data_IF_423276439570
#
_entry.id   IF_423276439570
#
_cell.length_a   1.000
_cell.length_b   1.000
_cell.length_c   1.000
_cell.angle_alpha   90.00
_cell.angle_beta   90.00
_cell.angle_gamma   90.00
#
_symmetry.space_group_name_H-M   'P 1'
#
loop_
_entity.id
_entity.type
_entity.pdbx_description
1 polymer ?
#
# COMPACT_ATOMS: atom_id res chain seq x y z
N UNK A 1 -16.53 9.06 -12.31
CA UNK A 1 -16.01 9.33 -11.15
C UNK A 1 -14.92 9.00 -10.52
N UNK A 2 -13.95 9.56 -10.48
CA UNK A 2 -12.89 8.73 -10.08
C UNK A 2 -12.68 8.57 -8.44
N UNK A 3 -12.88 7.67 -7.51
CA UNK A 3 -12.83 7.85 -6.44
C UNK A 3 -11.71 8.28 -5.57
N UNK A 4 -11.45 9.34 -5.25
CA UNK A 4 -10.60 10.03 -4.83
C UNK A 4 -10.76 9.26 -3.37
N UNK A 5 -8.94 9.05 -2.97
CA UNK A 5 -8.92 7.98 -1.39
C UNK A 5 -8.92 9.94 -0.21
N UNK A 6 -9.04 8.99 1.01
CA UNK A 6 -8.70 10.14 1.75
C UNK A 6 -7.54 9.53 2.55
N UNK A 7 -6.52 10.46 2.90
CA UNK A 7 -5.36 10.34 3.12
C UNK A 7 -5.08 10.92 5.06
N UNK A 8 -6.56 11.22 5.34
CA UNK A 8 -6.66 11.46 7.11
C UNK A 8 -6.71 9.86 7.50
N UNK A 9 -7.17 8.99 6.84
CA UNK A 9 -7.17 7.20 7.15
C UNK A 9 -5.74 6.66 7.20
N UNK A 10 -4.93 7.28 6.69
CA UNK A 10 -3.72 6.36 6.67
C UNK A 10 -2.80 6.21 7.53
N UNK A 11 -2.80 7.21 8.63
CA UNK A 11 -2.45 6.93 10.18
C UNK A 11 -3.48 5.03 11.01
N UNK A 12 -4.61 5.43 10.61
CA UNK A 12 -5.43 4.25 10.91
C UNK A 12 -5.48 3.38 10.19
N UNK A 13 -5.54 3.13 8.67
CA UNK A 13 -5.21 1.98 7.74
C UNK A 13 -3.67 1.26 8.40
N UNK A 14 -2.59 2.00 8.52
CA UNK A 14 -1.65 1.50 9.22
C UNK A 14 -1.30 1.06 10.32
N UNK A 15 -1.68 1.96 11.52
CA UNK A 15 -1.70 1.45 12.66
C UNK A 15 -3.27 -0.01 13.04
N UNK A 16 -3.95 0.15 12.14
CA UNK A 16 -4.88 -1.34 11.98
C UNK A 16 -4.16 -2.57 11.17
N UNK A 17 -3.53 -2.10 10.38
CA UNK A 17 -2.41 -3.19 9.45
C UNK A 17 -1.42 -3.84 10.20
N UNK A 18 -0.95 -3.24 11.59
CA UNK A 18 0.02 -4.09 12.63
C UNK A 18 -0.63 -4.43 13.78
N UNK A 19 -2.22 -4.66 13.30
CA UNK A 19 -2.86 -5.05 14.14
C UNK A 19 -3.10 -6.63 13.50
N UNK A 20 -3.39 -6.60 12.51
CA UNK A 20 -3.56 -7.86 11.43
C UNK A 20 -2.70 -8.98 11.17
N UNK A 21 -1.39 -8.45 11.78
CA UNK A 21 -0.21 -9.61 12.27
C UNK A 21 -0.28 -10.31 13.66
N UNK A 22 -0.23 -11.52 13.02
CA UNK A 22 -0.15 -12.58 12.32
C UNK A 22 -1.19 -13.47 11.65
N UNK A 23 -2.54 -12.49 11.80
CA UNK A 23 -3.53 -13.14 11.16
C UNK A 23 -3.69 -13.80 10.14
N UNK A 24 -3.94 -12.25 9.27
CA UNK A 24 -4.16 -11.75 7.71
C UNK A 24 -2.81 -11.89 7.53
N UNK A 25 -1.77 -11.40 7.74
CA UNK A 25 -0.63 -11.18 7.27
C UNK A 25 0.14 -11.65 7.92
N UNK A 26 1.46 -11.87 7.68
CA UNK A 26 2.36 -12.29 8.77
C UNK A 26 3.83 -11.10 8.49
N UNK A 27 4.52 -11.12 9.72
CA UNK A 27 5.39 -10.07 10.22
C UNK A 27 6.13 -9.48 9.08
N UNK A 28 6.64 -10.59 7.71
CA UNK A 28 7.66 -9.93 6.60
C UNK A 28 6.88 -9.29 5.77
N UNK A 29 5.68 -9.67 5.96
CA UNK A 29 4.69 -9.32 4.28
C UNK A 29 4.38 -7.69 4.98
N UNK A 30 4.04 -7.62 6.23
CA UNK A 30 3.67 -6.37 7.22
C UNK A 30 5.28 -5.62 6.92
N UNK A 31 6.16 -5.91 7.44
CA UNK A 31 7.81 -5.19 6.99
C UNK A 31 8.09 -4.37 5.77
N UNK A 32 7.83 -5.87 4.62
CA UNK A 32 8.20 -5.11 3.58
C UNK A 32 7.45 -4.27 2.67
N UNK A 33 5.56 -4.23 3.52
CA UNK A 33 5.29 -3.23 2.61
C UNK A 33 5.45 -1.90 3.28
N UNK A 34 5.47 -1.65 4.33
CA UNK A 34 5.69 -0.50 5.48
C UNK A 34 7.69 0.03 4.76
N UNK A 35 8.41 -1.15 4.53
CA UNK A 35 9.96 -0.77 3.95
C UNK A 35 9.14 0.08 2.27
N UNK A 36 8.66 -0.49 1.46
CA UNK A 36 8.09 0.18 0.46
C UNK A 36 7.29 0.85 0.41
N UNK A 37 6.43 1.64 1.15
CA UNK A 37 6.29 2.89 1.59
C UNK A 37 6.72 4.15 2.44
N UNK A 38 7.93 3.69 3.10
CA UNK A 38 8.81 4.19 3.41
C UNK A 38 9.77 5.19 2.38
N UNK A 39 10.24 4.10 1.30
CA UNK A 39 10.53 4.40 0.18
C UNK A 39 10.04 5.34 -0.82
N UNK A 40 8.17 5.09 -1.15
CA UNK A 40 8.04 5.94 -1.78
C UNK A 40 8.02 7.39 -1.45
N UNK A 41 7.52 7.13 0.08
CA UNK A 41 7.18 8.71 0.71
C UNK A 41 8.70 9.66 0.60
N UNK A 42 10.05 8.78 0.96
CA UNK A 42 11.18 9.80 0.48
C UNK A 42 11.56 9.57 -0.73
N UNK A 43 11.06 9.33 -1.26
CA UNK A 43 11.34 9.13 -3.56
C UNK A 43 11.53 10.82 -3.65
N UNK A 44 10.70 11.55 -2.73
CA UNK A 44 10.83 13.06 -3.34
C UNK A 44 9.98 13.44 -4.37
N UNK A 45 9.15 11.81 -5.30
CA UNK A 45 8.38 11.99 -6.57
C UNK A 45 7.56 13.37 -6.61
N UNK A 46 7.79 13.87 -8.14
CA UNK A 46 6.93 14.94 -8.19
C UNK A 46 5.44 14.54 -8.52
N UNK A 47 4.57 14.56 -7.24
CA UNK A 47 3.55 14.91 -7.27
C UNK A 47 2.45 15.77 -7.07
N UNK A 48 3.39 17.39 -7.37
CA UNK A 48 2.64 18.54 -7.63
C UNK A 48 1.96 19.04 -8.38
N UNK A 49 1.03 18.30 -9.52
CA UNK A 49 0.06 18.29 -10.16
C UNK A 49 -1.19 18.09 -10.01
N UNK A 50 -0.85 17.09 -8.96
CA UNK A 50 -2.28 16.62 -7.88
C UNK A 50 -1.97 16.85 -6.95
N UNK A 51 -2.94 18.42 -5.94
CA UNK A 51 -2.84 18.39 -4.57
C UNK A 51 -3.37 17.15 -3.66
N UNK A 52 -4.17 16.59 -3.93
CA UNK A 52 -4.78 15.67 -3.44
C UNK A 52 -3.28 14.51 -3.35
N UNK A 53 -2.83 13.57 -4.49
CA UNK A 53 -1.32 12.86 -4.00
C UNK A 53 -0.61 13.48 -3.46
N UNK A 54 -0.06 14.89 -3.70
CA UNK A 54 0.20 15.96 -3.16
C UNK A 54 0.55 15.93 -1.81
N UNK A 55 -0.39 16.09 -1.14
CA UNK A 55 -0.95 16.10 0.35
C UNK A 55 -0.88 14.24 1.07
N UNK A 56 -1.61 13.16 -0.10
CA UNK A 56 -1.51 12.07 0.35
C UNK A 56 0.11 11.69 0.25
N UNK A 57 1.27 12.07 0.22
CA UNK A 57 2.56 11.74 0.18
C UNK A 57 3.15 12.73 1.07
N UNK A 58 2.32 13.39 1.59
CA UNK A 58 2.96 14.28 2.93
C UNK A 58 3.05 13.42 3.95
N UNK A 59 1.53 13.17 4.26
CA UNK A 59 0.69 12.64 4.91
C UNK A 59 1.10 11.27 5.27
N UNK A 60 1.42 10.28 4.41
CA UNK A 60 1.89 8.77 4.56
C UNK A 60 3.87 9.21 4.60
N UNK A 61 4.53 10.65 4.36
CA UNK A 61 5.32 10.73 4.80
C UNK A 61 5.43 10.70 6.59
N UNK A 62 4.45 11.65 6.98
CA UNK A 62 4.09 11.97 8.34
C UNK A 62 4.13 10.59 9.24
N UNK A 63 3.27 9.93 8.51
CA UNK A 63 2.97 8.37 9.02
C UNK A 63 4.27 7.43 9.11
N UNK A 64 4.76 6.96 8.42
CA UNK A 64 5.75 6.15 8.02
C UNK A 64 7.05 6.33 8.76
N UNK A 65 6.95 7.82 9.22
CA UNK A 65 7.87 8.23 9.93
C UNK A 65 7.89 7.71 11.55
N UNK A 66 6.75 7.68 11.88
CA UNK A 66 6.45 7.32 13.05
C UNK A 66 6.41 5.98 13.32
N UNK A 67 6.79 5.08 12.27
CA UNK A 67 7.09 3.58 12.37
C UNK A 67 8.44 3.21 12.20
N UNK A 68 9.07 2.42 13.69
CA UNK A 68 9.97 1.81 12.99
C UNK A 68 10.16 0.33 12.62
N UNK A 69 11.00 0.63 11.55
CA UNK A 69 11.24 -0.74 10.88
C UNK A 69 12.76 -1.48 11.09
N UNK A 70 13.04 -2.40 11.11
CA UNK A 70 14.48 -3.34 11.24
C UNK A 70 15.02 -2.72 10.17
N UNK A 71 14.41 -2.26 9.13
CA UNK A 71 15.32 -1.80 7.54
C UNK A 71 15.15 -0.07 7.62
N UNK A 72 14.79 0.44 8.34
CA UNK A 72 14.76 1.68 8.39
C UNK A 72 15.89 2.76 9.24
N UNK A 73 16.78 2.36 9.68
CA UNK A 73 18.00 2.63 10.14
C UNK A 73 19.24 1.93 9.44
N UNK A 74 19.09 1.12 8.19
CA UNK A 74 20.18 0.51 7.93
C UNK A 74 20.95 1.67 6.46
N UNK A 75 22.03 2.01 6.68
CA UNK A 75 22.97 2.63 5.31
C UNK A 75 22.07 1.93 4.13
N UNK A 76 21.87 2.49 3.11
CA UNK A 76 21.06 1.35 2.00
C UNK A 76 19.96 1.84 1.51
N UNK A 77 19.23 2.22 2.17
CA UNK A 77 17.78 2.27 2.36
C UNK A 77 16.86 1.09 2.62
N UNK A 78 15.59 1.12 2.88
CA UNK A 78 15.07 -0.27 3.31
C UNK A 78 15.26 -1.22 2.42
N UNK A 79 15.22 -2.10 2.51
CA UNK A 79 15.26 -3.44 1.40
C UNK A 79 13.48 -3.93 1.57
N UNK A 80 13.15 -3.92 0.67
CA UNK A 80 11.95 -5.02 0.53
C UNK A 80 11.87 -5.54 -0.24
N UNK A 81 10.67 -6.83 -0.26
CA UNK A 81 10.84 -8.15 -1.01
C UNK A 81 9.53 -7.45 -1.75
N UNK A 82 9.72 -7.32 -3.43
CA UNK A 82 8.39 -7.60 -4.19
C UNK A 82 7.42 -8.33 -4.06
N UNK A 83 7.61 -10.01 -3.72
CA UNK A 83 6.37 -11.07 -3.56
C UNK A 83 5.92 -10.71 -2.56
N UNK A 84 7.04 -10.17 -1.26
CA UNK A 84 5.86 -9.90 0.22
C UNK A 84 5.23 -8.69 -0.36
N UNK A 85 5.54 -7.63 -0.39
CA UNK A 85 4.74 -6.01 -0.59
C UNK A 85 3.44 -6.98 -1.61
N UNK A 86 3.62 -7.48 -2.86
CA UNK A 86 2.46 -7.70 -3.86
C UNK A 86 1.39 -8.66 -3.13
N UNK A 87 1.93 -9.51 -2.32
CA UNK A 87 1.13 -10.60 -1.44
C UNK A 87 0.41 -9.97 -0.29
N UNK A 88 1.01 -9.26 0.43
CA UNK A 88 0.23 -7.92 1.48
C UNK A 88 -0.86 -7.24 1.12
N UNK A 89 -0.12 -6.61 -0.16
CA UNK A 89 -1.45 -5.77 -0.60
C UNK A 89 -2.62 -6.74 -1.85
N UNK A 90 -2.65 -8.27 -1.67
CA UNK A 90 -3.89 -8.67 -2.03
C UNK A 90 -4.61 -9.02 -1.09
N UNK A 91 -4.00 -9.85 -0.03
CA UNK A 91 -4.66 -10.34 1.14
C UNK A 91 -5.39 -9.03 1.89
N UNK A 92 -5.13 -7.93 2.33
CA UNK A 92 -5.54 -6.72 2.69
C UNK A 92 -6.09 -6.15 2.05
N UNK A 93 -6.29 -5.80 0.56
CA UNK A 93 -6.96 -6.06 -0.54
C UNK A 93 -8.85 -6.79 -0.52
N UNK A 94 -8.03 -8.16 -0.83
CA UNK A 94 -9.33 -8.87 -0.25
C UNK A 94 -10.24 -8.72 0.62
N UNK A 95 -9.60 -8.78 1.77
CA UNK A 95 -10.57 -8.33 2.95
C UNK A 95 -10.94 -7.09 3.33
N UNK A 96 -10.97 -6.23 2.51
CA UNK A 96 -11.36 -4.66 2.22
C UNK A 96 -10.84 -3.73 3.12
N UNK A 97 -9.28 -4.09 3.22
CA UNK A 97 -8.74 -3.19 4.53
C UNK A 97 -7.31 -2.40 3.66
N UNK A 98 -7.01 -1.52 4.64
CA UNK A 98 -6.09 -0.14 3.87
C UNK A 98 -6.77 0.30 2.32
N UNK A 99 -7.85 0.63 2.01
CA UNK A 99 -8.55 0.78 0.99
C UNK A 99 -8.55 2.57 0.71
N UNK A 100 -7.96 3.44 1.51
CA UNK A 100 -7.84 5.09 1.17
C UNK A 100 -6.08 4.71 1.09
N UNK A 101 -5.09 3.70 1.32
CA UNK A 101 -3.50 3.59 0.99
C UNK A 101 -3.66 3.27 -0.08
N UNK A 102 -4.53 1.85 -0.64
CA UNK A 102 -4.00 1.27 -1.78
C UNK A 102 -5.10 2.52 -3.11
N UNK A 103 -5.97 2.92 -2.64
CA UNK A 103 -6.25 4.22 -3.49
C UNK A 103 -5.30 4.97 -4.21
N UNK A 104 -4.85 5.58 -3.12
CA UNK A 104 -3.32 6.25 -3.42
C UNK A 104 -2.37 5.69 -4.53
N UNK A 105 -2.10 4.77 -3.87
CA UNK A 105 -0.76 3.78 -4.59
C UNK A 105 -1.58 3.38 -6.27
N UNK A 106 -2.70 3.59 -6.48
CA UNK A 106 -3.47 2.99 -7.33
C UNK A 106 -3.21 4.73 -8.05
N UNK A 107 -3.63 5.37 -7.38
CA UNK A 107 -3.59 7.00 -8.33
C UNK A 107 -1.92 7.42 -8.93
N UNK A 108 -0.98 7.17 -7.59
CA UNK A 108 0.28 7.40 -8.12
C UNK A 108 0.84 6.79 -9.47
N UNK A 109 0.34 5.24 -9.67
CA UNK A 109 1.07 4.39 -10.97
C UNK A 109 0.02 4.86 -12.50
N UNK A 110 -1.77 5.65 -11.72
CA UNK A 110 -2.36 5.74 -13.03
C UNK A 110 -2.19 7.42 -13.50
N UNK A 111 -1.66 8.20 -12.56
CA UNK A 111 -0.85 9.47 -12.99
C UNK A 111 0.47 9.15 -13.44
N UNK A 112 0.99 8.55 -13.98
CA UNK A 112 2.29 8.03 -14.41
C UNK A 112 3.57 9.14 -13.60
N UNK A 113 3.00 8.98 -12.07
CA UNK A 113 4.04 9.62 -10.98
C UNK A 113 5.54 9.31 -11.63
N UNK A 114 6.25 10.40 -12.03
CA UNK A 114 8.12 9.59 -12.22
C UNK A 114 8.88 9.07 -11.36
N UNK A 115 8.88 7.44 -11.48
CA UNK A 115 9.25 6.55 -10.19
C UNK A 115 10.47 6.15 -10.72
N UNK A 116 10.92 6.11 -12.19
CA UNK A 116 12.15 5.69 -12.59
C UNK A 116 13.26 5.99 -12.31
N UNK A 117 13.49 6.80 -11.25
CA UNK A 117 15.26 7.58 -10.88
C UNK A 117 15.11 5.80 -10.01
N UNK A 118 14.24 5.28 -9.39
CA UNK A 118 14.27 4.08 -8.38
C UNK A 118 14.08 2.98 -9.07
N UNK A 119 14.35 2.31 -9.40
CA UNK A 119 13.84 0.84 -10.66
C UNK A 119 13.37 -0.39 -9.58
N UNK A 120 13.80 -0.05 -8.75
CA UNK A 120 12.97 -1.62 -7.46
C UNK A 120 11.59 -0.87 -7.08
N UNK A 121 11.80 0.78 -6.78
CA UNK A 121 10.45 1.55 -6.67
C UNK A 121 9.28 1.42 -7.60
N UNK A 122 9.79 1.96 -8.93
CA UNK A 122 8.72 1.78 -9.87
C UNK A 122 8.47 -0.21 -9.84
N UNK A 123 9.26 -1.06 -10.38
CA UNK A 123 9.05 -1.61 -10.63
C UNK A 123 8.03 -2.63 -9.52
N UNK A 124 7.78 -2.67 -8.10
CA UNK A 124 7.33 -2.26 -6.82
C UNK A 124 5.60 -2.09 -7.42
N UNK A 125 5.81 -0.73 -7.43
CA UNK A 125 4.54 0.53 -7.83
C UNK A 125 3.48 -0.80 -8.95
N UNK A 126 4.76 -0.57 -9.92
CA UNK A 126 3.50 -1.78 -11.20
C UNK A 126 3.18 -2.71 -10.81
N UNK A 127 3.76 -3.88 -10.24
CA UNK A 127 3.11 -4.92 -9.47
C UNK A 127 1.84 -4.94 -8.45
N UNK A 128 2.30 -3.94 -7.64
CA UNK A 128 0.89 -3.31 -6.96
C UNK A 128 -0.56 -3.01 -7.54
N UNK A 129 0.13 -2.13 -8.55
CA UNK A 129 -0.86 -1.92 -8.88
C UNK A 129 -1.89 -2.58 -9.78
N UNK A 130 -1.02 -3.60 -10.59
CA UNK A 130 -1.83 -5.56 -10.70
C UNK A 130 -2.19 -5.64 -10.04
N UNK A 131 -2.25 -5.47 -8.59
CA UNK A 131 -2.70 -6.06 -7.44
C UNK A 131 -4.32 -5.68 -7.10
N UNK A 132 -4.41 -3.85 -7.62
CA UNK A 132 -5.11 -3.06 -7.19
C UNK A 132 -5.76 -2.41 -8.23
N UNK A 133 -6.06 -3.62 -9.12
CA UNK A 133 -7.02 -3.59 -10.62
C UNK A 133 -8.23 -3.76 -10.41
N UNK A 134 -9.67 -2.86 -10.33
CA UNK A 134 -10.56 -2.76 -9.96
C UNK A 134 -10.71 -2.47 -8.62
N UNK A 135 -10.29 -1.87 -7.77
CA UNK A 135 -10.55 -1.46 -6.07
C UNK A 135 -11.28 -0.54 -6.89
N UNK A 136 -12.26 0.14 -5.85
CA UNK A 136 -13.05 0.97 -4.93
C UNK A 136 -13.46 1.10 -4.01
N UNK A 137 -13.75 2.75 -3.08
CA UNK A 137 -13.80 2.80 -2.10
C UNK A 137 -15.55 2.32 -2.08
N UNK A 138 -16.23 1.99 -2.64
CA UNK A 138 -17.24 1.51 -2.53
C UNK A 138 -17.90 0.28 -2.77
N UNK A 139 -17.02 -0.81 -2.54
CA UNK A 139 -17.00 -1.99 -2.44
C UNK A 139 -16.72 -2.39 -0.69
N UNK A 140 -17.79 -2.52 -0.41
CA UNK A 140 -18.57 -3.14 0.96
C UNK A 140 -18.07 -4.37 0.21
N UNK A 141 -17.22 -5.40 0.27
CA UNK A 141 -16.97 -6.87 0.28
C UNK A 141 -17.83 -7.44 0.57
N UNK A 142 -19.22 -7.45 -0.26
CA UNK A 142 -20.25 -8.56 0.00
C UNK A 142 -19.37 -10.24 -0.09
N UNK A 143 -18.70 -11.37 0.86
CA UNK A 143 -18.10 -12.19 0.71
C UNK A 143 -19.67 -12.88 -0.31
N UNK A 144 -19.20 -12.63 -1.24
CA UNK A 144 -19.51 -13.90 -2.40
C UNK A 144 -19.32 -15.13 -2.28
N UNK A 145 -19.51 -15.70 -1.92
CA UNK A 145 -19.82 -17.66 -1.70
C UNK A 145 -18.23 -17.76 -0.91
N UNK A 146 -18.95 -18.72 0.17
CA UNK A 146 -20.16 -19.50 0.17
C UNK A 146 -19.63 -20.40 -0.73
N UNK A 147 -18.89 -21.10 -0.80
CA UNK A 147 -18.21 -22.78 -1.05
C UNK A 147 -17.78 -23.61 0.12
N UNK A 148 -19.30 -24.08 1.16
CA UNK A 148 -18.64 -25.43 1.90
C UNK A 148 -18.90 -26.52 0.73
N UNK A 149 -17.95 -26.50 -0.17
CA UNK A 149 -17.94 -27.89 -0.87
C UNK A 149 -17.58 -29.38 0.05
N UNK A 150 -19.36 -29.80 0.46
CA UNK A 150 -19.16 -30.92 1.40
C UNK A 150 -18.43 -32.08 0.41
N UNK A 151 -17.43 -32.72 1.20
CA UNK A 151 -17.57 -34.37 0.89
C UNK A 151 -17.70 -35.35 2.30
N UNK A 152 -18.73 -35.60 2.34
CA UNK A 152 -19.53 -36.59 2.76
C UNK A 152 -18.55 -37.24 3.87
#
# INVERSE_FOLDING_TARGET
>A
MTAHFDSSHFETEIHDMASEVPYMIDVTQYESLIMFLQRLAHSYADMSHDENLHQGLQDLTTVVNTIATPGSSQPGGAVWSDPLVTSCVHQLRTEGHCLNLFMFLKQVHDDQVYLAFDSQLHTTMNNVAVQLEGISLNESYSVVGGFVSGHS
#
